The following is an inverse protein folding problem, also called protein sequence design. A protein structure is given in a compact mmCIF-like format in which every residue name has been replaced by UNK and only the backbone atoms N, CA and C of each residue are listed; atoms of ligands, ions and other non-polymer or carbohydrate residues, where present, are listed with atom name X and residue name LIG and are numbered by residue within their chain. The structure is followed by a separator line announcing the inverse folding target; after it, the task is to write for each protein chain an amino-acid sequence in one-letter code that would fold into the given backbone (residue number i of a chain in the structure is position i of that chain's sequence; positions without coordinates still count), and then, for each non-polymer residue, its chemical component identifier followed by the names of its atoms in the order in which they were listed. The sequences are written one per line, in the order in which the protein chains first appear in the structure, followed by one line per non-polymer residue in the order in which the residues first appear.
data_IF_596048244195
#
_entry.id   IF_596048244195
#
_cell.length_a   1.000
_cell.length_b   1.000
_cell.length_c   1.000
_cell.angle_alpha   90.00
_cell.angle_beta   90.00
_cell.angle_gamma   90.00
#
_symmetry.space_group_name_H-M   'P 1'
#
loop_
_entity.id
_entity.type
_entity.pdbx_description
1 polymer ?
#
# COMPACT_ATOMS: atom_id res chain seq x y z
N UNK A 1 -36.05 23.43 -10.45
CA UNK A 1 -34.47 24.21 -9.65
C UNK A 1 -33.90 22.53 -9.99
N UNK A 2 -33.13 22.43 -10.70
CA UNK A 2 -31.98 21.01 -10.52
C UNK A 2 -30.69 21.39 -9.68
N UNK A 3 -31.00 20.68 -8.36
CA UNK A 3 -29.72 21.15 -7.48
C UNK A 3 -28.74 19.95 -8.20
N UNK A 4 -27.57 20.79 -8.41
CA UNK A 4 -26.66 20.28 -9.20
C UNK A 4 -25.99 20.02 -7.82
N UNK A 5 -25.99 18.79 -7.54
CA UNK A 5 -25.36 17.86 -6.50
C UNK A 5 -23.97 18.46 -6.42
N UNK A 6 -23.41 19.28 -5.76
CA UNK A 6 -21.85 19.58 -5.90
C UNK A 6 -21.68 18.57 -4.82
N UNK A 7 -21.38 17.32 -5.70
CA UNK A 7 -20.17 16.33 -5.06
C UNK A 7 -18.87 16.70 -4.90
N UNK A 8 -19.13 16.49 -3.39
CA UNK A 8 -17.70 16.93 -2.44
C UNK A 8 -16.61 16.28 -3.15
N UNK A 9 -15.40 17.19 -2.70
CA UNK A 9 -13.96 16.71 -3.25
C UNK A 9 -13.96 15.20 -2.08
N UNK A 10 -14.69 15.20 -1.11
CA UNK A 10 -14.11 14.19 -0.18
C UNK A 10 -15.24 13.23 -0.39
N UNK A 11 -16.09 13.05 -1.65
CA UNK A 11 -16.27 11.48 -2.44
C UNK A 11 -15.56 11.48 -3.62
N UNK A 12 -15.36 11.89 -4.39
CA UNK A 12 -15.23 11.98 -5.39
C UNK A 12 -13.51 11.73 -5.93
N UNK A 13 -12.90 11.76 -4.82
CA UNK A 13 -11.43 11.78 -5.06
C UNK A 13 -11.45 10.53 -4.26
N UNK A 14 -11.72 10.01 -2.96
CA UNK A 14 -11.41 8.49 -2.65
C UNK A 14 -12.11 7.72 -3.55
N UNK A 15 -13.53 7.82 -4.06
CA UNK A 15 -14.49 6.92 -4.97
C UNK A 15 -13.41 6.50 -6.38
N UNK A 16 -12.62 7.62 -6.77
CA UNK A 16 -11.66 7.16 -7.90
C UNK A 16 -10.27 6.85 -7.67
N UNK A 17 -9.81 6.64 -6.47
CA UNK A 17 -9.02 6.31 -5.94
C UNK A 17 -9.09 4.30 -5.34
N UNK A 18 -10.24 4.46 -5.03
CA UNK A 18 -10.92 2.87 -5.06
C UNK A 18 -10.99 2.31 -6.25
N UNK A 19 -11.77 3.12 -7.34
CA UNK A 19 -12.09 2.84 -8.76
C UNK A 19 -10.58 2.08 -9.52
N UNK A 20 -9.52 3.14 -9.50
CA UNK A 20 -8.14 2.90 -9.76
C UNK A 20 -7.67 2.01 -9.20
N UNK A 21 -7.72 1.70 -7.84
CA UNK A 21 -7.35 0.35 -7.58
C UNK A 21 -7.71 -0.88 -7.80
N UNK A 22 -9.04 -1.03 -8.14
CA UNK A 22 -10.05 -1.82 -8.72
C UNK A 22 -9.29 -2.59 -10.15
N UNK A 23 -9.49 -1.16 -10.80
CA UNK A 23 -9.17 -1.42 -12.20
C UNK A 23 -7.64 -2.18 -12.55
N UNK A 24 -6.71 -1.28 -11.35
CA UNK A 24 -5.38 -1.79 -11.87
C UNK A 24 -5.09 -2.86 -10.81
N UNK A 25 -5.48 -3.65 -10.11
CA UNK A 25 -5.20 -4.73 -9.59
C UNK A 25 -5.84 -5.58 -10.84
N UNK A 26 -7.21 -5.44 -11.21
CA UNK A 26 -7.67 -6.41 -12.48
C UNK A 26 -7.09 -6.53 -13.74
N UNK A 27 -6.38 -5.24 -14.07
CA UNK A 27 -5.72 -5.21 -14.97
C UNK A 27 -4.29 -5.92 -14.59
N UNK A 28 -3.91 -5.81 -14.10
CA UNK A 28 -2.51 -7.37 -13.11
C UNK A 28 -2.59 -8.82 -13.51
N UNK A 29 -3.89 -8.57 -13.06
CA UNK A 29 -4.72 -10.21 -12.90
C UNK A 29 -4.74 -10.75 -14.74
N UNK A 30 -5.15 -9.65 -15.38
CA UNK A 30 -4.91 -9.85 -16.64
C UNK A 30 -4.01 -9.83 -17.29
N UNK A 31 -3.02 -9.19 -16.59
CA UNK A 31 -1.63 -9.51 -17.77
C UNK A 31 -0.87 -10.76 -16.90
N UNK A 32 -1.21 -10.92 -15.86
CA UNK A 32 -0.76 -12.66 -15.07
C UNK A 32 -1.20 -13.81 -15.71
N UNK A 33 -2.71 -13.71 -16.37
CA UNK A 33 -3.30 -14.44 -17.23
C UNK A 33 -2.57 -14.68 -18.87
N UNK A 34 -2.11 -13.44 -19.29
CA UNK A 34 -1.68 -13.30 -20.28
C UNK A 34 -0.11 -13.63 -20.43
N UNK A 35 0.59 -14.18 -19.61
CA UNK A 35 1.42 -15.02 -19.65
C UNK A 35 1.32 -16.59 -19.61
N UNK A 36 2.70 -16.90 -20.56
CA UNK A 36 2.59 -18.47 -20.56
C UNK A 36 2.65 -19.11 -19.33
N UNK A 37 1.98 -20.13 -18.48
CA UNK A 37 1.70 -20.83 -17.84
C UNK A 37 2.93 -21.03 -17.08
N UNK A 38 4.09 -21.20 -17.94
CA UNK A 38 5.64 -21.65 -17.50
C UNK A 38 6.19 -20.50 -16.80
N UNK A 39 6.24 -19.51 -17.40
CA UNK A 39 6.87 -17.76 -16.94
C UNK A 39 5.94 -16.94 -16.46
N UNK A 40 4.80 -16.94 -15.95
CA UNK A 40 4.06 -16.44 -15.22
C UNK A 40 4.45 -15.87 -14.06
N UNK A 41 4.59 -14.53 -13.77
CA UNK A 41 5.54 -14.28 -13.09
C UNK A 41 4.59 -13.89 -11.70
N UNK A 42 4.54 -14.10 -10.67
CA UNK A 42 4.03 -13.88 -9.37
C UNK A 42 3.79 -12.33 -8.43
N UNK A 43 4.98 -11.88 -8.98
CA UNK A 43 4.98 -10.22 -8.56
C UNK A 43 3.59 -9.50 -9.30
N UNK A 44 2.91 -10.16 -10.13
CA UNK A 44 1.65 -9.28 -10.31
C UNK A 44 0.26 -9.97 -9.67
N UNK A 45 0.31 -11.44 -9.19
CA UNK A 45 -0.84 -11.29 -7.89
C UNK A 45 -0.35 -10.47 -6.77
N UNK A 46 0.69 -10.39 -6.96
CA UNK A 46 1.59 -10.03 -4.89
C UNK A 46 1.09 -8.37 -5.44
N UNK A 47 1.02 -7.96 -6.27
CA UNK A 47 0.91 -6.37 -6.59
C UNK A 47 -0.67 -5.83 -6.69
N UNK A 48 -1.41 -7.02 -7.53
CA UNK A 48 -2.74 -7.01 -7.81
C UNK A 48 -3.48 -7.11 -6.66
N UNK A 49 -3.15 -8.05 -5.77
CA UNK A 49 -3.96 -8.01 -4.26
C UNK A 49 -2.98 -7.02 -2.98
N UNK A 50 -2.07 -6.28 -3.41
CA UNK A 50 -1.92 -5.47 -2.46
C UNK A 50 -2.65 -3.73 -3.18
N UNK A 51 -2.66 -3.76 -4.44
CA UNK A 51 -3.42 -2.63 -4.56
C UNK A 51 -4.76 -2.72 -4.23
N UNK A 52 -5.63 -4.00 -4.84
CA UNK A 52 -6.80 -4.29 -4.29
C UNK A 52 -7.40 -4.02 -2.91
N UNK A 53 -6.32 -4.60 -1.77
CA UNK A 53 -6.18 -4.54 -0.26
C UNK A 53 -5.98 -3.14 0.04
N UNK A 54 -5.22 -2.52 -0.19
CA UNK A 54 -4.80 -0.58 0.00
C UNK A 54 -5.88 0.45 -0.12
N UNK A 55 -7.00 -0.02 -1.03
CA UNK A 55 -8.04 1.21 -0.87
C UNK A 55 -9.51 0.99 -0.47
N UNK A 56 -9.74 0.62 0.51
CA UNK A 56 -10.94 -0.16 0.92
C UNK A 56 -10.86 0.40 2.36
N UNK A 57 -10.01 1.49 3.00
CA UNK A 57 -10.55 2.28 4.25
C UNK A 57 -10.64 3.48 3.24
N UNK A 58 -10.81 3.42 1.69
CA UNK A 58 -12.09 4.83 1.36
C UNK A 58 -13.44 4.39 1.52
N UNK A 59 -13.87 3.43 1.65
CA UNK A 59 -15.37 3.16 1.74
C UNK A 59 -15.98 3.78 3.04
N UNK A 60 -15.28 4.07 4.11
CA UNK A 60 -16.22 4.78 5.30
C UNK A 60 -16.24 6.22 4.86
N UNK A 61 -15.25 6.65 4.43
CA UNK A 61 -14.53 8.23 4.23
C UNK A 61 -15.95 8.70 3.05
N UNK A 62 -16.01 7.83 1.97
CA UNK A 62 -17.34 7.55 1.18
C UNK A 62 -18.44 7.56 1.65
N UNK A 63 -18.95 6.84 2.59
CA UNK A 63 -20.20 6.64 3.49
C UNK A 63 -20.59 7.72 4.07
N UNK A 64 -19.41 8.41 4.72
CA UNK A 64 -19.59 9.61 5.90
C UNK A 64 -19.79 10.39 5.06
N UNK A 65 -19.45 10.99 4.06
CA UNK A 65 -19.50 12.32 3.15
C UNK A 65 -20.48 11.97 2.04
N UNK A 66 -20.87 11.22 2.02
CA UNK A 66 -22.71 10.65 1.48
C UNK A 66 -23.35 11.00 2.83
N UNK A 67 -23.58 11.39 4.07
CA UNK A 67 -24.63 11.46 5.18
C UNK A 67 -24.88 10.56 5.80
N UNK A 68 -24.17 9.32 5.84
CA UNK A 68 -24.66 8.05 6.40
C UNK A 68 -24.09 8.48 7.97
N UNK A 69 -24.74 8.40 8.89
CA UNK A 69 -24.36 8.20 10.59
C UNK A 69 -23.87 7.29 10.25
N UNK A 70 -22.85 7.35 10.39
CA UNK A 70 -21.56 5.87 10.86
C UNK A 70 -21.65 6.30 12.96
N UNK A 71 -21.49 5.41 13.37
CA UNK A 71 -21.79 5.04 14.70
C UNK A 71 -20.26 4.82 14.99
N UNK A 72 -19.53 5.85 16.26
CA UNK A 72 -18.35 5.62 16.51
C UNK A 72 -17.32 4.12 16.60
N UNK A 73 -18.48 2.84 17.42
CA UNK A 73 -17.83 2.03 17.35
C UNK A 73 -17.45 1.33 16.46
N UNK A 74 -18.57 1.70 15.34
CA UNK A 74 -19.01 0.70 14.14
C UNK A 74 -17.58 1.30 13.09
N UNK A 75 -17.04 2.88 13.42
CA UNK A 75 -15.63 3.36 12.81
C UNK A 75 -14.46 3.14 13.62
N UNK A 76 -14.78 2.57 14.91
CA UNK A 76 -13.60 2.07 15.37
C UNK A 76 -13.35 0.77 15.08
N UNK A 77 -14.44 0.08 14.75
CA UNK A 77 -14.52 -1.51 14.28
C UNK A 77 -13.60 -1.36 13.00
N UNK A 78 -14.33 -1.13 11.76
CA UNK A 78 -13.52 -0.63 10.32
C UNK A 78 -12.38 -0.26 10.45
N UNK A 79 -11.97 1.01 11.36
CA UNK A 79 -10.35 1.48 11.39
C UNK A 79 -9.49 0.08 11.86
N UNK A 80 -9.87 -0.67 13.09
CA UNK A 80 -9.15 -1.33 13.71
C UNK A 80 -8.84 -2.98 12.77
N UNK A 81 -9.78 -2.78 11.31
CA UNK A 81 -9.76 -3.63 10.06
C UNK A 81 -8.74 -3.35 9.35
N UNK A 82 -8.94 -1.99 8.63
CA UNK A 82 -8.17 -1.30 7.69
C UNK A 82 -6.61 -1.51 8.40
N UNK A 83 -6.44 -1.37 9.36
CA UNK A 83 -4.97 -1.21 9.68
C UNK A 83 -4.32 -2.69 9.16
N UNK A 84 -4.63 -4.19 9.55
CA UNK A 84 -3.89 -4.95 9.38
C UNK A 84 -3.94 -5.24 7.23
N UNK A 85 -5.16 -4.99 7.13
CA UNK A 85 -5.50 -4.96 5.38
C UNK A 85 -4.26 -4.17 4.87
N UNK A 86 -4.22 -2.85 4.85
CA UNK A 86 -3.27 -1.84 4.44
C UNK A 86 -1.93 -2.50 5.17
N UNK A 87 -1.71 -3.61 6.07
CA UNK A 87 -0.17 -3.68 6.27
C UNK A 87 0.07 -4.89 5.67
N UNK A 88 -1.18 -5.95 5.57
CA UNK A 88 -0.57 -6.94 4.31
C UNK A 88 -0.58 -6.68 2.90
N UNK A 89 -1.37 -5.30 1.83
CA UNK A 89 -0.99 -4.53 1.20
C UNK A 89 0.13 -4.39 1.05
N UNK A 90 1.20 -3.68 2.23
CA UNK A 90 2.81 -3.49 1.70
C UNK A 90 3.53 -4.62 1.85
N UNK A 91 3.06 -5.73 2.64
CA UNK A 91 4.32 -6.65 2.54
C UNK A 91 3.51 -7.41 1.25
N UNK A 92 2.42 -7.51 0.42
CA UNK A 92 2.52 -7.88 -0.82
C UNK A 92 3.05 -7.03 -2.10
N UNK A 93 3.50 -5.57 -1.49
CA UNK A 93 4.09 -5.05 -2.00
C UNK A 93 5.67 -5.10 -2.52
N UNK A 94 6.51 -5.36 -1.18
CA UNK A 94 7.04 -5.80 -0.49
C UNK A 94 7.88 -7.21 -1.75
N UNK A 95 6.90 -8.22 -1.30
CA UNK A 95 7.34 -9.23 -1.68
C UNK A 95 6.94 -9.38 -3.30
N UNK A 96 6.55 -8.87 -4.21
CA UNK A 96 6.31 -8.24 -5.39
C UNK A 96 7.56 -7.59 -5.28
N UNK A 97 8.12 -6.29 -5.12
CA UNK A 97 9.17 -6.17 -5.12
C UNK A 97 10.24 -6.98 -5.57
N UNK A 98 10.97 -8.04 -4.09
CA UNK A 98 11.79 -8.68 -4.16
C UNK A 98 11.41 -9.84 -5.65
N UNK A 99 10.49 -10.22 -5.70
CA UNK A 99 10.24 -11.08 -7.23
C UNK A 99 10.65 -10.26 -8.34
N UNK A 100 10.25 -9.33 -8.79
CA UNK A 100 10.19 -8.43 -9.90
C UNK A 100 11.74 -7.93 -9.93
N UNK A 101 11.89 -7.58 -9.26
CA UNK A 101 13.97 -7.22 -9.14
C UNK A 101 14.64 -8.94 -8.61
N UNK A 102 14.26 -9.70 -8.76
CA UNK A 102 14.78 -11.28 -9.19
C UNK A 102 15.68 -11.30 -7.29
N UNK A 103 15.54 -10.29 -6.53
CA UNK A 103 16.42 -10.41 -4.86
C UNK A 103 16.66 -11.78 -4.19
N UNK A 104 17.48 -12.20 -4.39
CA UNK A 104 17.68 -13.26 -3.76
C UNK A 104 17.80 -13.05 -2.02
N UNK A 105 16.79 -13.51 -1.11
CA UNK A 105 17.29 -13.39 0.26
C UNK A 105 17.52 -14.39 1.15
N UNK A 106 18.48 -13.57 1.91
CA UNK A 106 19.27 -14.92 2.52
C UNK A 106 17.74 -16.00 3.39
N UNK A 107 18.33 -16.72 4.36
CA UNK A 107 17.50 -17.90 4.76
C UNK A 107 17.20 -17.06 6.37
N UNK A 108 18.38 -16.04 6.90
CA UNK A 108 17.91 -15.49 8.09
C UNK A 108 17.11 -14.67 7.63
N UNK A 109 17.49 -13.79 6.72
CA UNK A 109 16.30 -12.03 6.03
C UNK A 109 15.03 -12.80 6.14
N UNK A 110 14.48 -14.22 5.36
CA UNK A 110 13.51 -14.61 5.10
C UNK A 110 12.72 -15.19 6.51
N UNK A 111 13.63 -15.89 7.71
CA UNK A 111 13.18 -15.91 8.55
C UNK A 111 12.95 -14.71 9.27
N UNK A 112 13.70 -13.78 9.31
CA UNK A 112 12.90 -12.38 10.30
C UNK A 112 12.04 -11.13 9.50
N UNK A 113 11.86 -11.75 8.53
CA UNK A 113 10.86 -11.55 7.83
C UNK A 113 9.42 -12.19 8.32
N UNK A 114 9.24 -13.60 8.41
CA UNK A 114 8.56 -14.00 8.61
C UNK A 114 8.08 -14.12 10.08
N UNK A 115 8.98 -14.01 10.97
CA UNK A 115 8.85 -13.15 12.40
C UNK A 115 8.14 -12.35 13.02
N UNK A 116 8.52 -11.64 12.04
CA UNK A 116 8.22 -10.44 12.01
C UNK A 116 6.83 -10.22 11.74
N UNK A 117 5.95 -10.91 9.91
CA UNK A 117 5.01 -10.98 9.78
C UNK A 117 4.06 -11.53 10.79
N UNK A 118 4.39 -12.42 11.86
CA UNK A 118 3.43 -13.38 12.53
C UNK A 118 3.40 -12.39 13.78
N UNK A 119 4.31 -11.79 14.37
CA UNK A 119 4.62 -11.15 15.13
C UNK A 119 3.29 -9.55 14.95
N UNK A 120 3.20 -9.26 14.21
CA UNK A 120 2.07 -8.30 13.11
C UNK A 120 0.74 -8.86 12.98
N UNK A 121 0.73 -9.96 12.82
CA UNK A 121 -0.52 -10.45 12.93
C UNK A 121 -1.21 -11.10 14.34
N UNK A 122 0.04 -11.59 15.35
CA UNK A 122 -0.60 -11.55 16.55
C UNK A 122 -0.99 -10.10 17.30
N UNK A 123 -0.27 -9.09 17.10
CA UNK A 123 -0.99 -7.89 17.31
C UNK A 123 -2.08 -7.49 17.18
N UNK A 124 -2.14 -7.90 15.86
CA UNK A 124 -3.41 -7.32 15.29
C UNK A 124 -4.43 -8.39 15.80
N UNK A 125 -4.71 -9.33 15.66
CA UNK A 125 -5.80 -10.30 16.11
C UNK A 125 -5.95 -10.21 17.79
N UNK A 126 -5.17 -9.64 18.79
CA UNK A 126 -5.22 -9.56 20.09
C UNK A 126 -6.12 -8.22 20.22
N UNK A 127 -5.79 -7.02 19.38
CA UNK A 127 -6.57 -5.77 19.37
C UNK A 127 -7.76 -5.80 18.75
N UNK A 128 -8.07 -6.75 17.78
CA UNK A 128 -9.37 -7.28 16.95
C UNK A 128 -10.64 -8.38 17.85
N UNK A 129 -10.05 -9.12 18.20
CA UNK A 129 -10.43 -10.29 19.05
C UNK A 129 -10.87 -10.26 20.10
N UNK A 130 -9.52 -9.66 20.88
CA UNK A 130 -9.60 -9.95 22.46
C UNK A 130 -10.10 -8.43 22.68
N UNK A 131 -9.67 -7.31 22.29
CA UNK A 131 -10.44 -6.14 22.69
C UNK A 131 -11.57 -5.66 22.02
N UNK A 132 -12.13 -6.20 20.75
CA UNK A 132 -13.35 -6.49 20.04
C UNK A 132 -13.16 -5.17 18.96
N UNK A 133 -11.79 -4.98 18.82
CA UNK A 133 -11.83 -3.84 17.41
C UNK A 133 -12.25 -2.26 18.49
N UNK A 134 -12.15 -2.33 19.61
CA UNK A 134 -12.22 -0.70 20.07
C UNK A 134 -11.17 0.06 20.56
N UNK A 135 -10.68 1.05 20.06
CA UNK A 135 -9.71 1.47 20.09
C UNK A 135 -9.51 2.40 21.64
N UNK A 136 -9.59 1.84 22.25
CA UNK A 136 -9.42 2.62 23.79
C UNK A 136 -7.95 2.88 24.28
N UNK A 137 -6.98 2.74 23.48
CA UNK A 137 -5.26 2.51 24.07
C UNK A 137 -4.97 3.19 22.22
N UNK A 138 -3.57 4.02 22.98
CA UNK A 138 -2.54 4.59 21.46
C UNK A 138 -2.23 3.23 21.03
N UNK A 139 -1.89 1.92 22.07
CA UNK A 139 -1.22 0.83 21.12
C UNK A 139 -1.41 0.64 19.83
N UNK A 140 -2.43 0.36 19.62
CA UNK A 140 -3.09 0.16 18.20
C UNK A 140 -2.37 0.93 17.25
N UNK A 141 -2.42 2.01 16.98
CA UNK A 141 -2.37 3.28 16.12
C UNK A 141 -0.48 3.30 16.74
N UNK A 142 -0.48 3.34 17.56
CA UNK A 142 1.02 3.83 17.55
C UNK A 142 2.36 2.76 17.25
N UNK A 143 2.02 1.46 17.97
CA UNK A 143 2.87 0.57 17.62
C UNK A 143 2.53 0.16 15.99
N UNK A 144 1.11 0.03 15.45
CA UNK A 144 0.83 -0.03 14.32
C UNK A 144 1.98 0.62 13.63
N UNK A 145 1.66 2.03 13.60
CA UNK A 145 2.82 3.11 12.50
C UNK A 145 4.30 2.68 12.75
N UNK A 146 4.58 3.09 14.14
CA UNK A 146 6.28 2.38 14.61
C UNK A 146 6.73 1.89 14.20
N UNK A 147 6.12 0.60 14.37
CA UNK A 147 6.42 -0.80 14.75
C UNK A 147 6.57 -2.15 13.08
N UNK A 148 5.54 -1.80 12.74
CA UNK A 148 4.76 -2.14 11.24
C UNK A 148 4.57 -1.52 10.26
N UNK A 149 4.44 -0.24 10.24
CA UNK A 149 4.37 0.48 8.71
C UNK A 149 5.60 0.76 8.53
N UNK A 150 6.33 1.34 9.47
CA UNK A 150 7.50 2.17 9.21
C UNK A 150 8.52 1.49 8.51
N UNK A 151 8.81 0.49 9.37
CA UNK A 151 9.97 -0.26 8.90
C UNK A 151 9.64 -1.45 7.26
N UNK A 152 8.47 -1.95 6.98
CA UNK A 152 8.24 -2.20 5.47
C UNK A 152 8.57 -1.15 4.76
N UNK A 153 8.38 0.10 4.88
CA UNK A 153 8.04 0.76 4.08
C UNK A 153 9.34 1.08 4.00
N UNK A 154 10.74 1.68 4.87
CA UNK A 154 12.16 1.57 4.88
C UNK A 154 12.13 0.21 4.22
N UNK A 155 12.13 -0.95 4.06
CA UNK A 155 12.33 -1.45 3.82
C UNK A 155 12.55 -1.88 2.12
N UNK A 156 11.19 -1.02 1.70
CA UNK A 156 11.04 -1.15 0.07
C UNK A 156 11.71 0.28 0.02
N UNK A 157 11.84 1.21 0.56
CA UNK A 157 12.70 2.55 0.08
C UNK A 157 14.09 1.93 0.09
N UNK A 158 14.92 1.21 0.83
CA UNK A 158 15.91 0.66 1.32
C UNK A 158 16.50 -0.60 -0.03
N UNK A 159 15.21 -1.71 -0.17
CA UNK A 159 15.63 -2.73 -1.13
C UNK A 159 15.64 -1.71 -2.85
N UNK A 160 14.52 -1.23 -2.83
CA UNK A 160 14.98 -0.37 -4.43
C UNK A 160 16.22 0.20 -4.75
N UNK A 161 16.51 1.67 -3.55
CA UNK A 161 17.73 2.00 -3.68
C UNK A 161 19.02 0.97 -3.70
N UNK A 162 19.60 0.27 -3.23
CA UNK A 162 19.78 -1.01 -3.69
C UNK A 162 19.92 -1.61 -4.26
N UNK A 163 19.51 -1.69 -5.11
CA UNK A 163 19.14 -2.25 -6.37
C UNK A 163 19.35 -1.31 -7.47
N UNK A 164 18.83 0.00 -6.62
CA UNK A 164 19.04 0.94 -8.48
C UNK A 164 20.81 1.06 -8.48
N UNK A 165 21.37 1.05 -7.06
CA UNK A 165 23.04 1.89 -6.72
C UNK A 165 23.81 0.27 -7.30
N UNK A 166 23.25 -1.23 -6.80
CA UNK A 166 24.28 -2.52 -7.38
C UNK A 166 24.27 -2.68 -8.55
N UNK A 167 23.67 -1.62 -9.68
CA UNK A 167 23.58 -2.33 -11.20
C UNK A 167 25.06 -2.31 -11.84
N UNK A 168 25.25 -3.41 -12.38
CA UNK A 168 26.43 -3.33 -13.32
C UNK A 168 26.30 -2.65 -14.83
N UNK A 169 25.27 -2.42 -15.13
CA UNK A 169 24.83 -1.03 -15.97
C UNK A 169 23.99 -0.44 -15.57
N UNK A 170 23.97 0.53 -16.62
CA UNK A 170 23.53 2.16 -16.04
C UNK A 170 22.03 1.79 -16.01
N UNK A 171 21.14 1.98 -14.85
CA UNK A 171 19.68 1.93 -15.14
C UNK A 171 19.10 2.62 -16.06
N UNK A 172 18.27 2.06 -16.92
CA UNK A 172 17.16 2.78 -17.71
C UNK A 172 16.38 3.64 -17.47
N UNK A 173 15.87 4.74 -18.17
CA UNK A 173 14.40 5.60 -17.61
C UNK A 173 13.88 4.85 -16.91
N UNK A 174 12.81 3.56 -17.37
CA UNK A 174 11.84 2.66 -16.84
C UNK A 174 12.20 2.02 -14.96
N UNK A 175 13.48 2.08 -14.78
CA UNK A 175 14.06 1.56 -14.21
C UNK A 175 14.20 2.43 -12.81
N UNK A 176 14.46 3.88 -13.33
CA UNK A 176 14.46 4.70 -12.48
C UNK A 176 13.05 5.25 -12.07
N UNK A 177 11.98 5.52 -12.90
CA UNK A 177 11.17 6.25 -12.44
C UNK A 177 10.03 5.25 -12.04
N UNK A 178 10.34 3.92 -11.80
CA UNK A 178 9.93 2.96 -11.33
C UNK A 178 10.22 2.58 -10.27
N UNK A 179 11.70 2.52 -9.92
CA UNK A 179 11.62 2.32 -8.52
C UNK A 179 11.76 3.78 -7.83
N UNK A 180 11.48 5.11 -8.02
CA UNK A 180 11.64 6.34 -7.78
C UNK A 180 10.16 6.64 -7.59
N UNK A 181 9.08 6.26 -8.36
CA UNK A 181 7.37 5.81 -7.87
C UNK A 181 7.01 6.28 -6.57
N UNK A 182 7.57 4.65 -6.50
CA UNK A 182 7.42 3.35 -5.27
C UNK A 182 8.30 3.81 -4.22
N UNK A 183 9.34 4.43 -4.40
CA UNK A 183 9.91 5.00 -3.00
C UNK A 183 9.76 6.08 -2.50
N UNK A 184 8.55 7.13 -3.69
CA UNK A 184 7.82 8.42 -3.25
C UNK A 184 6.89 7.96 -2.72
N UNK A 185 5.99 6.72 -3.07
CA UNK A 185 4.94 6.13 -2.60
C UNK A 185 5.55 6.21 -1.14
N UNK A 186 6.70 5.38 -0.45
CA UNK A 186 6.65 4.78 0.42
C UNK A 186 7.06 6.05 1.45
N UNK A 187 7.93 6.73 0.95
CA UNK A 187 8.14 8.37 1.59
C UNK A 187 6.96 8.89 2.19
N UNK A 188 6.07 9.18 0.85
CA UNK A 188 4.47 9.90 1.59
C UNK A 188 3.40 9.35 2.30
N UNK A 189 4.16 8.14 2.39
CA UNK A 189 3.71 6.92 3.49
C UNK A 189 4.00 7.31 5.00
N UNK A 190 5.55 7.16 4.74
CA UNK A 190 5.92 8.01 6.26
C UNK A 190 5.44 9.33 6.69
N UNK A 191 5.35 10.11 5.69
CA UNK A 191 4.87 11.48 6.19
C UNK A 191 3.15 11.02 6.82
N UNK A 192 2.66 10.38 6.18
CA UNK A 192 1.26 10.41 6.77
C UNK A 192 1.31 9.29 8.06
N UNK A 193 2.11 8.28 8.49
CA UNK A 193 2.61 7.54 9.41
C UNK A 193 2.74 8.68 10.49
N UNK A 194 3.79 9.74 10.46
CA UNK A 194 4.12 10.75 11.21
C UNK A 194 2.78 11.51 11.66
N UNK A 195 1.83 12.34 10.56
CA UNK A 195 0.99 13.02 10.43
C UNK A 195 -0.17 12.32 11.56
N UNK A 196 -0.03 10.77 11.70
CA UNK A 196 -1.41 9.59 11.96
C UNK A 196 -0.78 9.83 13.49
N UNK A 197 0.75 9.95 14.30
CA UNK A 197 1.16 9.54 14.93
C UNK A 197 0.57 11.03 15.93
N UNK A 198 1.28 12.09 15.16
CA UNK A 198 1.15 13.27 15.77
C UNK A 198 -0.38 13.63 16.40
N UNK A 199 -1.33 13.10 15.77
CA UNK A 199 -2.30 13.68 15.91
C UNK A 199 -3.17 12.67 17.09
N UNK A 200 -2.47 11.03 16.90
CA UNK A 200 -2.92 10.04 17.99
C UNK A 200 -2.37 10.59 19.55
N UNK A 201 -1.69 11.37 19.14
CA UNK A 201 -0.74 11.93 20.44
C UNK A 201 -1.48 12.89 20.67
N UNK A 202 -2.46 13.84 20.44
CA UNK A 202 -2.91 15.01 20.68
C UNK A 202 -4.54 14.59 20.69
N UNK A 203 -5.26 14.05 20.64
CA UNK A 203 -6.68 13.67 20.83
C UNK A 203 -6.80 12.22 21.35
N UNK A 204 -7.79 11.87 22.13
CA UNK A 204 -8.18 10.88 22.97
C UNK A 204 -8.05 9.32 21.80
N UNK A 205 -7.92 8.33 22.35
CA UNK A 205 -7.58 7.24 21.25
C UNK A 205 -9.08 7.03 20.76
N UNK A 206 -10.40 7.22 21.05
CA UNK A 206 -11.60 6.95 20.38
C UNK A 206 -11.89 8.14 19.34
N UNK A 207 -11.07 9.46 19.04
CA UNK A 207 -11.59 10.66 18.42
C UNK A 207 -9.96 10.90 17.01
N UNK A 208 -9.27 10.41 17.48
CA UNK A 208 -7.93 10.74 16.76
C UNK A 208 -8.06 10.81 14.99
N UNK A 209 -8.90 9.56 14.58
CA UNK A 209 -9.40 9.28 13.56
C UNK A 209 -10.48 10.36 12.56
N UNK A 210 -10.97 10.92 13.80
CA UNK A 210 -12.05 12.26 13.19
C UNK A 210 -11.00 13.03 12.41
N UNK A 211 -10.39 13.91 13.57
CA UNK A 211 -9.34 14.79 12.71
C UNK A 211 -8.67 14.71 11.62
N UNK A 212 -7.90 13.09 11.33
CA UNK A 212 -7.28 12.96 10.24
C UNK A 212 -8.39 13.17 8.88
N UNK A 213 -9.74 12.59 8.77
CA UNK A 213 -10.05 12.70 8.08
C UNK A 213 -10.82 14.25 7.63
N UNK A 214 -10.62 15.09 8.50
CA UNK A 214 -11.01 16.12 8.32
C UNK A 214 -9.85 17.30 7.81
N UNK A 215 -8.84 16.47 7.69
CA UNK A 215 -7.12 16.76 7.47
C UNK A 215 -7.08 16.99 5.71
N UNK A 216 -7.57 17.88 5.17
CA UNK A 216 -6.97 18.02 4.01
C UNK A 216 -5.65 17.65 3.03
N UNK A 217 -5.03 18.22 3.54
CA UNK A 217 -3.41 17.23 3.59
C UNK A 217 -3.39 16.19 3.82
N UNK A 218 -4.02 15.16 4.33
CA UNK A 218 -3.86 13.81 4.88
C UNK A 218 -4.77 12.82 3.69
N UNK A 219 -5.08 13.96 2.20
CA UNK A 219 -5.86 13.42 1.59
C UNK A 219 -4.91 13.51 0.24
N UNK A 220 -4.50 14.67 0.29
CA UNK A 220 -3.64 15.28 -0.94
C UNK A 220 -2.52 14.20 -0.67
N UNK A 221 -1.77 13.68 0.38
CA UNK A 221 -0.96 12.51 0.41
C UNK A 221 -0.96 11.63 -0.34
N UNK A 222 -2.14 11.16 0.25
CA UNK A 222 -2.80 9.79 -0.09
C UNK A 222 -2.84 9.71 -1.74
N UNK A 223 -3.58 10.80 -2.22
CA UNK A 223 -3.62 10.33 -3.64
C UNK A 223 -2.73 10.69 -4.41
N UNK A 224 -1.29 11.49 -3.70
CA UNK A 224 -0.35 11.53 -4.45
C UNK A 224 0.66 10.29 -4.70
N UNK A 225 0.18 9.32 -3.02
CA UNK A 225 0.93 8.27 -2.90
C UNK A 225 0.44 7.52 -3.75
N UNK A 226 -0.80 7.32 -4.18
CA UNK A 226 -1.25 6.56 -5.23
C UNK A 226 -0.95 6.71 -6.72
N UNK A 227 -0.94 7.56 -6.66
CA UNK A 227 -0.59 8.15 -8.27
C UNK A 227 1.04 8.09 -8.40
N UNK A 228 1.95 7.94 -7.33
CA UNK A 228 3.21 7.64 -7.59
C UNK A 228 3.56 6.23 -7.47
N UNK A 229 2.47 5.21 -6.61
CA UNK A 229 2.22 3.88 -6.49
C UNK A 229 1.86 3.26 -8.21
N UNK A 230 1.02 3.86 -8.49
CA UNK A 230 0.57 3.53 -9.92
C UNK A 230 1.63 3.85 -10.83
N UNK A 231 2.52 4.75 -11.03
CA UNK A 231 3.62 4.90 -11.75
C UNK A 231 4.78 4.47 -11.72
N UNK A 232 4.87 4.03 -10.61
CA UNK A 232 6.21 2.90 -10.28
C UNK A 232 5.95 1.51 -10.98
N UNK A 233 4.67 0.86 -10.18
CA UNK A 233 4.28 -0.65 -11.04
C UNK A 233 4.57 -0.40 -12.33
N UNK A 234 3.90 0.67 -12.76
CA UNK A 234 3.63 1.03 -14.75
C UNK A 234 4.98 0.70 -15.22
N UNK A 235 6.05 1.61 -14.45
CA UNK A 235 7.16 1.62 -15.53
C UNK A 235 8.33 0.05 -14.87
N UNK A 236 7.86 0.08 -13.70
CA UNK A 236 8.94 -1.13 -13.66
C UNK A 236 8.07 -2.75 -14.36
N UNK A 237 7.07 -2.58 -14.54
CA UNK A 237 6.51 -3.47 -14.98
C UNK A 237 6.72 -3.40 -16.57
N UNK A 238 6.57 -2.00 -17.76
CA UNK A 238 7.64 -1.97 -18.79
C UNK A 238 9.01 -2.54 -18.49
N UNK A 239 10.03 -2.05 -17.65
CA UNK A 239 11.26 -2.36 -17.66
C UNK A 239 11.17 -4.14 -17.37
N UNK A 240 10.46 -4.45 -16.55
CA UNK A 240 10.53 -6.40 -16.80
C UNK A 240 10.13 -7.01 -17.89
N UNK A 241 9.11 -6.48 -18.78
CA UNK A 241 8.78 -7.21 -20.05
C UNK A 241 10.02 -6.56 -21.08
N UNK A 242 10.85 -5.23 -21.57
CA UNK A 242 11.54 -5.48 -21.83
C UNK A 242 12.89 -6.36 -21.37
N UNK A 243 12.94 -6.87 -20.68
CA UNK A 243 13.99 -7.51 -20.09
C UNK A 243 13.82 -9.20 -20.63
N UNK A 244 12.85 -9.15 -20.19
CA UNK A 244 12.33 -10.97 -21.11
C UNK A 244 11.98 -10.83 -22.77
N UNK A 245 12.20 -9.73 -23.18
CA UNK A 245 11.68 -9.62 -24.78
C UNK A 245 13.52 -9.85 -25.02
N UNK A 246 14.61 -9.32 -23.95
CA UNK A 246 15.52 -8.97 -24.76
C UNK A 246 16.41 -10.72 -24.48
N UNK A 247 15.70 -11.13 -23.31
CA UNK A 247 15.90 -12.71 -23.04
C UNK A 247 15.93 -13.87 -24.48
N UNK A 248 15.07 -13.15 -24.41
CA UNK A 248 14.22 -14.43 -25.39
C UNK A 248 15.26 -14.42 -27.02
N UNK A 249 15.46 -12.87 -27.42
CA UNK A 249 16.10 -12.44 -28.85
C UNK A 249 17.79 -12.98 -28.57
N UNK A 250 18.13 -13.12 -27.37
CA UNK A 250 19.68 -14.04 -27.24
C UNK A 250 19.49 -15.45 -27.39
N UNK A 251 18.18 -15.96 -26.88
CA UNK A 251 17.89 -17.75 -26.94
C UNK A 251 18.35 -18.36 -28.09
N UNK A 252 17.61 -17.52 -29.33
CA UNK A 252 17.54 -17.66 -31.02
C UNK A 252 18.61 -17.27 -31.88
N UNK A 253 19.90 -16.73 -31.22
CA UNK A 253 21.18 -16.43 -31.81
C UNK A 253 22.30 -17.96 -31.76
#
# INVERSE_FOLDING_TARGET
MHSIMIVSTGVILPALALILGVFLSAYLVKQWVGHPTERRPRFFLFWAAALFLMYWFQIPMILANLGRAIRVKDFNLFFALTLPIAFLALVFLYIGLVDILEIRLKSSTKFLLTGYFLAAVIFFAYHFIARGGIIETYSLPLIGNLVFYLPIRLLIIFVLAKWLMGRPTAPNLDSILGAAGIMGESVLGIIRNILIIKNVLAYPPEFWYVVLVNLRIFFILQIASLFLLILGIFFLHREYCRRQSAVMVEEWQ
#
